data_IF_149547572108
#
_entry.id   IF_149547572108
#
_cell.length_a   1.000
_cell.length_b   1.000
_cell.length_c   1.000
_cell.angle_alpha   90.00
_cell.angle_beta   90.00
_cell.angle_gamma   90.00
#
_symmetry.space_group_name_H-M   'P 1'
#
loop_
_entity.id
_entity.type
_entity.pdbx_description
1 polymer ?
#
# COMPACT_ATOMS: atom_id res chain seq x y z
N UNK A 1 3.60 24.61 -7.76
CA UNK A 1 3.13 24.18 -8.95
C UNK A 1 1.54 23.39 -8.21
N UNK A 2 0.68 24.14 -8.76
CA UNK A 2 -0.82 23.25 -8.36
C UNK A 2 -0.87 21.97 -9.20
N UNK A 3 -0.43 20.49 -9.00
CA UNK A 3 -0.72 19.46 -9.98
C UNK A 3 -2.41 18.91 -9.29
N UNK A 4 -3.00 19.60 -10.40
CA UNK A 4 -4.74 19.31 -10.17
C UNK A 4 -4.50 18.13 -11.16
N UNK A 5 -4.19 16.69 -10.63
CA UNK A 5 -4.63 15.52 -11.22
C UNK A 5 -6.22 15.09 -10.91
N UNK A 6 -6.56 15.78 -12.18
CA UNK A 6 -8.28 15.13 -12.78
C UNK A 6 -7.23 13.76 -13.79
N UNK A 7 -7.25 12.98 -13.41
CA UNK A 7 -7.03 11.85 -14.28
C UNK A 7 -8.11 11.00 -14.56
N UNK A 8 -9.07 11.02 -15.53
CA UNK A 8 -10.58 10.54 -16.04
C UNK A 8 -10.12 9.30 -16.41
N UNK A 9 -8.74 8.76 -16.95
CA UNK A 9 -8.17 7.73 -17.79
C UNK A 9 -7.61 6.44 -16.95
N UNK A 10 -8.20 5.91 -15.95
CA UNK A 10 -7.60 5.00 -15.16
C UNK A 10 -8.21 3.41 -15.87
N UNK A 11 -7.51 2.53 -16.99
CA UNK A 11 -7.27 2.02 -18.01
C UNK A 11 -7.27 0.50 -16.66
N UNK A 12 -7.11 0.50 -15.39
CA UNK A 12 -6.30 -0.41 -14.24
C UNK A 12 -7.77 -0.11 -13.04
N UNK A 13 -9.20 0.39 -13.65
CA UNK A 13 -9.95 0.36 -12.82
C UNK A 13 -9.87 0.81 -11.36
N UNK A 14 -9.05 1.60 -11.33
CA UNK A 14 -8.89 2.93 -10.05
C UNK A 14 -9.49 4.26 -10.92
N UNK A 15 -10.76 4.64 -10.53
CA UNK A 15 -11.40 5.82 -10.48
C UNK A 15 -10.87 6.75 -10.20
N UNK A 16 -11.09 8.14 -10.85
CA UNK A 16 -10.62 9.47 -10.71
C UNK A 16 -9.08 9.88 -10.62
N UNK A 17 -8.19 9.05 -9.87
CA UNK A 17 -6.78 9.36 -10.01
C UNK A 17 -6.83 8.92 -8.47
N UNK A 18 -7.37 8.40 -7.88
CA UNK A 18 -7.25 7.53 -6.61
C UNK A 18 -6.38 6.43 -6.24
N UNK A 19 -5.38 6.43 -5.39
CA UNK A 19 -4.40 5.05 -5.27
C UNK A 19 -5.19 3.91 -4.66
N UNK A 20 -4.97 2.48 -4.93
CA UNK A 20 -5.13 1.58 -4.22
C UNK A 20 -3.64 1.12 -3.82
N UNK A 21 -3.98 0.54 -2.54
CA UNK A 21 -3.34 0.06 -1.80
C UNK A 21 -3.19 -1.48 -2.09
N UNK A 22 -1.85 -2.15 -2.08
CA UNK A 22 -1.77 -3.67 -2.52
C UNK A 22 -0.37 -4.13 -1.40
N UNK A 23 -0.69 -5.75 -1.42
CA UNK A 23 0.66 -6.15 -0.46
C UNK A 23 1.58 -6.61 -1.78
N UNK A 24 2.68 -7.35 -1.73
CA UNK A 24 3.59 -7.77 -1.81
C UNK A 24 3.12 -9.06 -2.75
N UNK A 25 2.13 -9.90 -2.04
CA UNK A 25 1.37 -10.94 -2.17
C UNK A 25 0.12 -10.48 -3.66
N UNK A 26 0.23 -9.33 -3.92
CA UNK A 26 -0.90 -8.56 -4.79
C UNK A 26 -2.33 -8.38 -3.95
N UNK A 27 -2.55 -8.51 -2.73
CA UNK A 27 -3.67 -8.14 -2.31
C UNK A 27 -4.21 -7.34 -2.28
N UNK A 28 -5.18 -6.58 -2.62
CA UNK A 28 -5.76 -5.38 -2.78
C UNK A 28 -6.14 -5.09 -1.47
N UNK A 29 -5.54 -4.25 -0.48
CA UNK A 29 -5.92 -4.29 0.99
C UNK A 29 -6.72 -2.86 1.66
N UNK A 30 -6.67 -1.93 0.74
CA UNK A 30 -6.95 -0.64 0.36
C UNK A 30 -7.76 0.14 -0.73
N UNK A 31 -8.86 0.29 -0.66
CA UNK A 31 -9.25 1.50 -2.02
C UNK A 31 -10.32 2.19 -1.72
N UNK A 32 -10.65 3.37 -2.48
CA UNK A 32 -11.71 4.14 -2.38
C UNK A 32 -12.77 3.95 -2.41
N UNK A 33 -14.35 4.27 -2.30
CA UNK A 33 -15.46 4.02 -2.52
C UNK A 33 -15.29 4.48 -3.54
N UNK A 34 -16.45 3.89 -4.53
CA UNK A 34 -17.05 3.94 -6.47
C UNK A 34 -16.96 5.78 -6.08
N UNK A 35 -18.02 6.46 -5.16
CA UNK A 35 -18.31 7.59 -4.85
C UNK A 35 -16.87 8.82 -5.34
N UNK A 36 -15.95 8.30 -4.49
CA UNK A 36 -15.10 9.44 -3.67
C UNK A 36 -13.92 9.66 -5.06
N UNK A 37 -13.54 10.44 -5.69
CA UNK A 37 -13.10 11.13 -6.00
C UNK A 37 -12.00 12.38 -5.47
N UNK A 38 -11.04 12.08 -6.27
CA UNK A 38 -9.66 13.13 -5.85
C UNK A 38 -9.74 14.50 -6.65
N UNK A 39 -10.25 15.63 -5.32
CA UNK A 39 -10.35 16.85 -5.59
C UNK A 39 -9.49 18.31 -5.10
N UNK A 40 -8.64 18.32 -5.71
CA UNK A 40 -7.35 19.44 -4.78
C UNK A 40 -6.56 18.42 -4.59
N UNK A 41 -5.44 19.00 -3.79
CA UNK A 41 -4.03 18.85 -3.77
C UNK A 41 -3.83 17.23 -2.88
N UNK A 42 -3.26 17.06 -3.60
CA UNK A 42 -2.20 16.00 -3.26
C UNK A 42 -0.43 15.98 -2.99
N UNK A 43 -0.05 15.94 -1.60
CA UNK A 43 1.18 15.80 -1.05
C UNK A 43 1.50 14.06 -0.74
N UNK A 44 2.87 14.20 -1.22
CA UNK A 44 3.49 13.04 -0.68
C UNK A 44 5.09 13.43 -0.38
N UNK A 45 4.85 13.32 1.20
CA UNK A 45 6.17 13.05 2.03
C UNK A 45 7.40 11.69 2.36
N UNK A 46 8.39 11.88 1.92
CA UNK A 46 9.20 10.19 2.07
C UNK A 46 10.43 10.33 2.71
N UNK A 47 10.80 10.83 3.59
CA UNK A 47 12.23 11.00 4.12
C UNK A 47 12.81 9.24 4.12
N UNK A 48 13.92 9.12 3.79
CA UNK A 48 15.11 8.03 4.61
C UNK A 48 15.93 8.42 5.24
N UNK A 49 16.03 7.02 5.83
CA UNK A 49 18.03 7.57 6.44
C UNK A 49 18.32 5.84 6.11
N UNK A 50 19.56 5.93 6.01
CA UNK A 50 20.31 4.77 5.87
C UNK A 50 21.62 4.79 6.69
N UNK A 51 22.34 3.55 7.45
CA UNK A 51 23.40 3.31 8.24
C UNK A 51 24.26 2.19 7.84
N UNK A 52 25.40 2.03 7.37
CA UNK A 52 26.01 1.05 6.92
C UNK A 52 27.37 1.00 8.00
N UNK A 53 28.12 -0.61 8.51
CA UNK A 53 29.20 -0.25 9.08
C UNK A 53 29.46 -1.68 8.88
N UNK A 54 30.54 -2.12 8.28
CA UNK A 54 31.24 -3.53 7.95
C UNK A 54 29.75 -4.47 7.16
N UNK A 55 29.93 -5.27 7.75
CA UNK A 55 28.50 -6.12 7.23
C UNK A 55 27.40 -6.19 7.79
N UNK A 56 27.22 -4.69 7.98
CA UNK A 56 25.96 -4.42 8.57
C UNK A 56 25.30 -3.40 8.44
N UNK A 57 24.00 -3.37 7.63
CA UNK A 57 22.97 -2.50 6.62
C UNK A 57 21.72 -2.24 7.64
N UNK A 58 21.04 -0.90 7.97
CA UNK A 58 20.10 -0.42 8.32
C UNK A 58 19.70 0.92 7.47
N UNK A 59 18.70 0.37 6.66
CA UNK A 59 17.31 1.43 6.29
C UNK A 59 15.88 1.10 6.91
N UNK A 60 15.96 2.86 7.37
CA UNK A 60 14.57 3.27 7.42
C UNK A 60 14.06 4.25 6.47
N UNK A 61 12.71 4.19 6.40
CA UNK A 61 11.87 5.46 5.57
C UNK A 61 10.21 5.66 5.95
N UNK A 62 10.04 6.90 6.09
CA UNK A 62 8.55 7.38 6.58
C UNK A 62 7.89 8.17 5.28
N UNK A 63 6.77 7.45 5.23
CA UNK A 63 6.06 7.96 3.67
C UNK A 63 4.70 8.65 4.81
N UNK A 64 4.40 9.84 4.05
CA UNK A 64 3.03 10.15 4.29
C UNK A 64 2.31 10.99 2.85
N UNK A 65 1.11 10.33 2.65
CA UNK A 65 0.34 11.19 1.59
C UNK A 65 -1.03 11.60 2.60
N UNK A 66 -0.84 12.72 1.82
CA UNK A 66 -2.16 13.41 2.27
C UNK A 66 -3.05 13.91 0.57
N UNK A 67 -4.17 13.48 0.90
CA UNK A 67 -5.18 13.93 -0.25
C UNK A 67 -6.58 14.26 0.02
N UNK A 68 -6.69 15.57 -0.76
CA UNK A 68 -8.10 16.39 -0.80
C UNK A 68 -8.64 15.64 -1.91
N UNK A 69 -10.18 14.94 -1.08
CA UNK A 69 -11.00 14.30 -1.87
C UNK A 69 -12.69 14.59 -1.91
N UNK A 70 -13.49 14.30 -2.64
CA UNK A 70 -14.92 14.74 -2.75
C UNK A 70 -15.88 13.46 -2.88
N UNK A 71 -16.94 13.34 -3.15
CA UNK A 71 -17.54 12.47 -3.31
C UNK A 71 -18.73 13.11 -4.71
N UNK A 72 -19.23 12.13 -5.71
CA UNK A 72 -19.57 12.54 -6.59
C UNK A 72 -20.76 12.04 -6.58
N UNK A 73 -22.10 12.98 -6.93
CA UNK A 73 -23.53 12.00 -6.76
C UNK A 73 -23.82 11.35 -8.33
N UNK A 74 -22.76 11.15 -9.19
CA UNK A 74 -23.23 10.24 -10.34
C UNK A 74 -22.65 8.83 -10.11
N UNK A 75 -22.07 8.32 -8.73
CA UNK A 75 -21.62 7.08 -8.64
C UNK A 75 -20.32 6.44 -9.43
N UNK A 76 -19.79 6.85 -10.60
CA UNK A 76 -18.88 6.82 -11.25
C UNK A 76 -18.66 7.11 -12.69
N UNK A 77 -17.61 7.89 -13.29
CA UNK A 77 -17.44 8.16 -14.61
C UNK A 77 -17.76 6.73 -15.61
N UNK A 78 -19.12 6.72 -16.55
CA UNK A 78 -19.28 5.64 -17.15
C UNK A 78 -17.77 5.29 -17.63
N UNK A 79 -17.41 3.74 -17.87
CA UNK A 79 -16.19 3.10 -18.40
C UNK A 79 -15.91 3.62 -19.90
N UNK A 80 -15.23 5.32 -20.06
CA UNK A 80 -15.10 5.30 -21.46
C UNK A 80 -15.65 6.72 -21.68
N UNK A 81 -16.52 7.63 -20.72
CA UNK A 81 -16.82 8.54 -21.23
C UNK A 81 -15.59 9.98 -20.47
N UNK A 82 -16.10 10.92 -21.67
CA UNK A 82 -15.43 12.40 -21.76
C UNK A 82 -15.86 13.29 -20.30
N UNK A 83 -14.64 13.84 -19.83
CA UNK A 83 -15.25 14.45 -18.55
C UNK A 83 -16.12 15.15 -18.38
N UNK A 84 -17.12 14.66 -17.69
CA UNK A 84 -18.89 15.25 -17.84
C UNK A 84 -18.38 15.95 -16.34
N UNK A 85 -19.36 16.87 -16.30
CA UNK A 85 -19.70 17.79 -14.91
C UNK A 85 -19.67 17.16 -13.67
N UNK A 86 -18.29 16.01 -13.05
CA UNK A 86 -19.17 14.97 -11.68
C UNK A 86 -19.68 16.20 -10.41
N UNK A 87 -21.13 15.77 -10.51
CA UNK A 87 -21.80 16.78 -9.21
C UNK A 87 -21.22 16.43 -8.04
N UNK A 88 -20.42 17.20 -7.80
CA UNK A 88 -19.69 17.03 -6.64
C UNK A 88 -20.87 17.79 -5.49
N UNK A 89 -20.79 16.65 -4.27
CA UNK A 89 -21.90 16.52 -2.95
C UNK A 89 -21.73 17.52 -2.24
N UNK A 90 -21.88 19.19 -2.15
CA UNK A 90 -21.29 19.71 -0.81
C UNK A 90 -21.49 19.13 0.11
N UNK A 91 -20.24 19.61 1.34
CA UNK A 91 -19.72 18.96 2.43
C UNK A 91 -19.07 17.68 2.57
N UNK A 92 -18.92 17.25 1.64
CA UNK A 92 -17.69 15.66 1.12
C UNK A 92 -16.67 16.32 1.36
N UNK A 93 -16.42 17.27 0.65
CA UNK A 93 -14.51 17.53 1.28
C UNK A 93 -13.71 17.14 1.77
N UNK A 94 -12.85 16.27 1.88
CA UNK A 94 -12.12 15.82 3.26
C UNK A 94 -10.63 15.70 2.51
N UNK A 95 -9.70 16.03 3.55
CA UNK A 95 -8.53 15.82 3.51
C UNK A 95 -7.98 14.58 4.61
N UNK A 96 -7.59 13.53 3.52
CA UNK A 96 -7.38 12.28 4.10
C UNK A 96 -5.82 12.20 4.15
N UNK A 97 -4.98 11.47 5.32
CA UNK A 97 -3.64 11.70 5.38
C UNK A 97 -3.44 9.83 5.68
N UNK A 98 -3.10 9.07 5.19
CA UNK A 98 -1.88 7.90 5.34
C UNK A 98 -0.71 7.50 5.56
N UNK A 99 -0.26 7.07 6.58
CA UNK A 99 1.09 7.03 6.97
C UNK A 99 1.84 5.93 6.71
N UNK A 100 2.85 5.42 6.50
CA UNK A 100 3.54 4.30 6.28
C UNK A 100 5.14 4.47 7.03
N UNK A 101 6.14 3.15 7.45
CA UNK A 101 7.20 3.23 7.83
C UNK A 101 7.55 2.01 7.23
N UNK A 102 8.52 1.61 7.33
CA UNK A 102 9.34 0.65 7.42
C UNK A 102 10.88 0.97 8.09
N UNK A 103 11.54 -0.14 8.49
CA UNK A 103 12.75 -0.58 9.13
C UNK A 103 13.15 -1.93 8.64
N UNK A 104 14.40 -1.62 7.94
CA UNK A 104 15.05 -2.93 7.36
C UNK A 104 16.44 -3.21 8.25
N UNK A 105 16.64 -4.35 8.10
CA UNK A 105 18.19 -4.61 8.50
C UNK A 105 18.54 -5.37 7.60
N UNK A 106 19.93 -5.24 7.64
CA UNK A 106 20.68 -6.61 6.80
C UNK A 106 22.20 -6.72 7.25
N UNK A 107 22.69 -8.48 7.11
CA UNK A 107 24.06 -8.87 7.62
C UNK A 107 24.58 -9.14 6.58
N UNK A 108 25.60 -9.05 5.97
CA UNK A 108 26.23 -9.91 5.23
C UNK A 108 27.33 -11.05 5.91
N UNK A 109 26.77 -12.30 6.07
CA UNK A 109 27.88 -13.16 6.55
C UNK A 109 28.84 -13.72 6.40
N UNK A 110 29.13 -13.75 5.27
CA UNK A 110 30.35 -14.43 4.14
C UNK A 110 31.45 -12.43 4.73
N UNK A 111 31.04 -11.60 5.16
CA UNK A 111 32.40 -10.62 5.74
C UNK A 111 31.73 -9.56 4.78
N UNK A 112 31.90 -9.48 4.14
CA UNK A 112 31.58 -8.21 2.61
C UNK A 112 31.19 -6.91 3.40
N UNK A 113 31.47 -5.93 2.91
CA UNK A 113 30.63 -4.55 3.13
C UNK A 113 29.19 -4.72 2.61
N UNK A 114 28.56 -3.95 3.56
CA UNK A 114 27.27 -3.66 3.35
C UNK A 114 27.25 -2.23 3.10
N UNK A 115 26.52 -2.02 1.63
CA UNK A 115 26.41 -0.95 1.06
C UNK A 115 24.98 -0.39 0.03
N UNK A 116 24.46 1.00 -0.18
CA UNK A 116 23.29 1.76 -0.59
C UNK A 116 23.54 1.00 -2.55
N UNK A 117 25.00 0.47 -2.86
CA UNK A 117 25.38 0.70 -4.42
C UNK A 117 25.08 -0.44 -4.71
N UNK A 118 25.18 -1.70 -3.57
CA UNK A 118 25.50 -2.99 -4.32
C UNK A 118 26.39 -3.68 -3.13
N UNK A 119 26.15 -5.30 -3.43
CA UNK A 119 27.58 -5.80 -2.65
C UNK A 119 28.32 -6.52 -3.52
N UNK A 120 29.85 -6.35 -3.56
CA UNK A 120 30.86 -7.15 -4.84
C UNK A 120 31.40 -8.13 -3.56
N UNK A 121 30.83 -9.56 -4.11
CA UNK A 121 31.39 -10.68 -3.65
C UNK A 121 32.57 -10.46 -3.02
N UNK A 122 33.67 -11.21 -2.40
CA UNK A 122 35.02 -11.57 -2.27
C UNK A 122 35.55 -12.59 -3.08
N UNK A 123 34.77 -13.51 -3.45
CA UNK A 123 35.00 -14.35 -4.31
C UNK A 123 33.84 -14.43 -4.93
N UNK A 124 33.67 -14.45 -6.40
CA UNK A 124 32.44 -14.73 -7.29
C UNK A 124 32.15 -16.44 -7.23
N UNK A 125 30.65 -16.15 -7.12
CA UNK A 125 30.23 -17.99 -7.75
C UNK A 125 31.17 -18.80 -8.66
N UNK A 126 32.10 -19.72 -8.34
CA UNK A 126 32.37 -20.41 -8.98
C UNK A 126 32.72 -21.88 -8.87
N UNK A 127 32.02 -22.88 -9.50
CA UNK A 127 31.95 -24.32 -8.64
C UNK A 127 33.11 -24.84 -9.40
N UNK A 128 34.17 -24.86 -9.72
CA UNK A 128 35.20 -25.24 -10.06
C UNK A 128 36.92 -24.26 -9.35
N UNK A 129 36.69 -23.53 -8.59
CA UNK A 129 37.66 -22.32 -8.14
C UNK A 129 37.04 -22.80 -6.47
N UNK A 130 35.57 -23.04 -5.79
CA UNK A 130 35.13 -23.26 -4.69
C UNK A 130 34.49 -21.56 -4.19
N UNK A 131 34.46 -21.08 -5.04
CA UNK A 131 33.57 -19.90 -4.56
C UNK A 131 31.98 -20.11 -4.70
N UNK A 132 31.40 -18.79 -3.36
CA UNK A 132 30.17 -19.24 -3.11
C UNK A 132 29.66 -17.99 -3.12
N UNK A 133 29.95 -16.95 -3.90
CA UNK A 133 29.26 -15.79 -4.08
C UNK A 133 29.62 -14.99 -2.63
N UNK A 134 28.70 -14.38 -2.20
CA UNK A 134 27.93 -13.38 -1.29
C UNK A 134 27.20 -13.70 -0.68
N UNK A 135 26.56 -13.80 0.43
CA UNK A 135 25.22 -13.83 1.64
C UNK A 135 24.60 -13.00 2.20
N UNK A 136 23.71 -12.42 2.18
CA UNK A 136 23.28 -11.30 2.98
C UNK A 136 21.91 -11.89 3.45
N UNK A 137 21.67 -12.10 4.83
CA UNK A 137 20.67 -12.10 5.51
C UNK A 137 20.07 -10.55 5.76
N UNK A 138 18.50 -10.84 5.53
CA UNK A 138 17.76 -9.23 5.46
C UNK A 138 16.52 -9.41 5.93
N UNK A 139 15.92 -8.55 7.35
CA UNK A 139 14.79 -8.81 8.17
C UNK A 139 14.38 -7.28 7.78
N UNK A 140 12.90 -7.12 7.56
CA UNK A 140 12.27 -5.94 7.79
C UNK A 140 10.92 -5.75 8.39
N UNK A 141 10.49 -4.98 8.77
CA UNK A 141 9.35 -4.28 9.31
C UNK A 141 8.82 -3.64 8.85
N UNK A 142 7.41 -3.15 8.14
CA UNK A 142 6.52 -2.26 7.29
C UNK A 142 5.48 -2.08 7.75
N UNK A 143 4.89 -1.09 7.88
CA UNK A 143 3.55 -0.86 8.43
C UNK A 143 2.35 0.34 7.79
N UNK A 144 1.55 0.51 7.30
CA UNK A 144 0.85 1.05 6.90
C UNK A 144 -0.26 1.31 7.52
N UNK A 145 -0.50 2.89 7.53
CA UNK A 145 -1.80 3.39 8.56
C UNK A 145 -2.89 4.18 7.88
N UNK A 146 -4.02 3.62 7.63
CA UNK A 146 -5.21 4.67 6.94
C UNK A 146 -5.35 5.54 7.59
N UNK A 147 -5.74 6.56 6.85
CA UNK A 147 -6.87 7.47 8.15
C UNK A 147 -8.10 7.24 8.39
N UNK A 148 -8.41 7.21 9.56
CA UNK A 148 -9.76 6.93 10.06
C UNK A 148 -11.08 7.13 9.85
N UNK A 149 -10.69 8.69 9.10
CA UNK A 149 -11.83 9.21 8.23
C UNK A 149 -12.37 9.56 7.32
N UNK A 150 -11.22 7.76 6.41
CA UNK A 150 -12.00 7.53 5.38
C UNK A 150 -12.47 6.24 5.99
N UNK A 151 -12.85 6.10 6.74
CA UNK A 151 -14.12 4.71 7.12
C UNK A 151 -15.39 5.41 7.82
N UNK A 152 -15.26 6.79 7.63
CA UNK A 152 -16.22 7.72 8.04
C UNK A 152 -17.00 8.39 6.87
N UNK A 153 -18.61 8.75 7.35
CA UNK A 153 -19.06 9.52 6.64
C UNK A 153 -18.54 11.24 6.53
N UNK A 154 -19.04 12.00 6.17
CA UNK A 154 -18.62 13.20 5.86
C UNK A 154 -19.28 14.34 7.07
N UNK A 155 -20.09 13.65 7.70
CA UNK A 155 -20.68 14.10 9.06
C UNK A 155 -19.72 13.88 10.66
N UNK A 156 -18.74 12.57 10.38
CA UNK A 156 -17.67 12.65 10.87
C UNK A 156 -18.55 10.63 11.69
N UNK A 157 -19.40 10.73 11.37
CA UNK A 157 -20.13 9.25 11.78
C UNK A 157 -19.68 7.68 10.71
N UNK A 158 -19.71 6.75 11.20
CA UNK A 158 -19.14 5.85 10.41
C UNK A 158 -19.86 5.59 9.56
N UNK A 159 -19.19 5.25 8.29
CA UNK A 159 -19.76 5.46 6.82
C UNK A 159 -20.66 3.69 6.33
N UNK A 160 -21.23 4.03 6.07
CA UNK A 160 -21.84 2.35 5.13
C UNK A 160 -21.30 2.46 4.34
N UNK A 161 -21.45 0.99 3.21
CA UNK A 161 -21.11 0.82 2.22
C UNK A 161 -21.57 1.04 1.53
N UNK A 162 -21.14 1.43 -0.59
CA UNK A 162 -22.32 2.00 -0.91
C UNK A 162 -22.92 1.23 -1.81
N UNK A 163 -23.43 -0.13 -1.38
CA UNK A 163 -23.61 -1.13 -2.03
C UNK A 163 -25.06 -0.95 -2.55
N UNK A 164 -25.98 0.10 -2.96
CA UNK A 164 -27.04 0.79 -3.20
C UNK A 164 -26.32 1.73 -4.44
N UNK A 165 -27.95 2.09 -5.13
CA UNK A 165 -27.54 3.31 -6.24
C UNK A 165 -27.16 4.54 -5.19
N UNK A 166 -26.09 5.07 -5.93
CA UNK A 166 -25.59 6.42 -5.33
C UNK A 166 -26.45 7.60 -5.96
N UNK A 167 -26.57 8.30 -4.98
CA UNK A 167 -27.56 9.67 -5.13
C UNK A 167 -26.96 10.80 -4.93
N UNK A 168 -27.22 11.89 -5.08
CA UNK A 168 -26.95 13.10 -4.19
C UNK A 168 -27.21 12.94 -3.19
N UNK A 169 -28.68 12.38 -2.48
CA UNK A 169 -29.12 12.78 -1.69
C UNK A 169 -28.13 11.66 -0.50
N UNK A 170 -27.94 10.97 -0.89
CA UNK A 170 -27.43 9.37 -0.30
C UNK A 170 -25.45 9.68 -0.26
N UNK A 171 -25.17 9.96 -1.05
CA UNK A 171 -23.53 10.19 -1.28
C UNK A 171 -23.34 10.47 0.08
N UNK A 172 -23.14 11.38 0.99
CA UNK A 172 -22.83 11.82 2.31
C UNK A 172 -23.15 10.37 3.33
N UNK A 173 -24.26 9.91 3.24
CA UNK A 173 -23.53 8.96 4.09
C UNK A 173 -22.76 7.53 3.83
N UNK A 174 -22.15 7.53 2.82
CA UNK A 174 -20.91 6.40 2.46
C UNK A 174 -19.52 6.28 3.36
N UNK A 175 -18.70 5.76 3.40
CA UNK A 175 -17.91 6.26 4.00
C UNK A 175 -16.73 6.52 2.72
N UNK A 176 -15.25 7.12 2.92
CA UNK A 176 -14.32 7.48 1.77
C UNK A 176 -14.01 5.68 1.42
N UNK A 177 -13.05 5.07 2.06
CA UNK A 177 -12.84 3.66 1.58
C UNK A 177 -14.50 2.43 1.29
N UNK A 178 -13.69 1.88 0.51
CA UNK A 178 -14.49 1.02 0.01
C UNK A 178 -14.56 -0.37 1.43
N UNK A 179 -15.77 -0.25 2.27
CA UNK A 179 -15.41 -1.06 2.86
C UNK A 179 -15.52 -2.41 3.13
N UNK A 180 -16.32 -3.25 2.20
CA UNK A 180 -15.89 -4.38 1.41
C UNK A 180 -14.07 -5.07 1.18
N UNK A 181 -13.13 -3.65 0.98
CA UNK A 181 -12.28 -4.19 0.86
C UNK A 181 -10.68 -3.24 1.15
N UNK A 182 -11.24 -2.30 2.34
CA UNK A 182 -10.18 -1.93 3.19
C UNK A 182 -10.31 -2.74 3.80
N UNK A 183 -8.60 -2.77 4.46
CA UNK A 183 -8.57 -2.52 6.01
C UNK A 183 -7.86 -1.35 6.81
N UNK A 184 -7.95 -1.09 7.99
CA UNK A 184 -7.25 0.04 8.52
C UNK A 184 -6.05 0.14 8.50
N UNK A 185 -5.11 -0.72 8.71
CA UNK A 185 -3.90 -0.95 8.75
C UNK A 185 -3.46 -2.10 8.30
N UNK A 186 -2.14 -2.12 7.18
CA UNK A 186 -1.36 -3.52 7.22
C UNK A 186 0.04 -3.68 8.03
N UNK A 187 0.14 -4.23 8.66
CA UNK A 187 1.98 -4.46 9.02
C UNK A 187 2.12 -5.92 8.57
N UNK A 188 3.06 -5.60 8.09
CA UNK A 188 4.57 -7.19 7.56
C UNK A 188 5.73 -6.91 8.08
N UNK A 189 6.09 -8.50 8.32
CA UNK A 189 7.24 -8.81 8.57
C UNK A 189 7.97 -9.49 7.30
N UNK A 190 9.33 -9.62 7.18
CA UNK A 190 10.02 -9.96 6.02
C UNK A 190 11.47 -10.65 6.52
N UNK A 191 11.29 -11.60 6.33
CA UNK A 191 12.30 -12.42 6.35
C UNK A 191 13.14 -12.93 4.72
N UNK A 192 14.67 -12.84 4.55
CA UNK A 192 14.85 -13.42 3.63
C UNK A 192 16.72 -13.68 3.41
N UNK A 193 16.85 -13.99 2.25
CA UNK A 193 18.64 -13.96 1.84
C UNK A 193 18.49 -14.13 0.55
N UNK A 194 19.94 -12.93 0.56
CA UNK A 194 20.46 -12.37 -0.92
C UNK A 194 21.69 -13.31 -0.75
N UNK A 195 21.52 -13.84 -2.03
CA UNK A 195 22.98 -14.52 -2.52
C UNK A 195 23.17 -13.77 -3.99
N UNK A 196 24.39 -13.05 -3.57
CA UNK A 196 24.87 -12.07 -4.88
C UNK A 196 26.25 -13.60 -5.31
N UNK A 197 25.98 -13.73 -6.24
CA UNK A 197 26.85 -14.61 -7.27
C UNK A 197 28.03 -14.01 -7.84
N UNK A 198 27.94 -12.66 -8.21
CA UNK A 198 28.77 -11.59 -8.32
C UNK A 198 28.44 -10.59 -8.46
N UNK A 199 29.34 -9.36 -8.96
CA UNK A 199 29.21 -7.93 -8.36
C UNK A 199 27.60 -7.62 -9.38
N UNK A 200 27.34 -8.16 -10.60
CA UNK A 200 26.19 -7.68 -11.30
C UNK A 200 25.10 -9.00 -11.36
N UNK A 201 25.17 -10.15 -10.76
CA UNK A 201 24.05 -11.21 -10.65
C UNK A 201 23.70 -11.24 -9.29
N UNK A 202 22.78 -11.42 -8.68
CA UNK A 202 21.74 -11.85 -7.41
C UNK A 202 20.53 -13.07 -7.28
N UNK A 203 20.68 -13.26 -6.44
CA UNK A 203 18.67 -13.92 -6.36
C UNK A 203 18.53 -13.76 -4.83
N UNK A 204 17.43 -13.06 -5.10
CA UNK A 204 17.03 -12.91 -3.45
C UNK A 204 15.95 -14.01 -3.69
N UNK A 205 15.53 -14.28 -2.37
CA UNK A 205 14.43 -15.13 -1.66
C UNK A 205 13.90 -14.53 -0.39
N UNK A 206 12.36 -14.42 -0.45
CA UNK A 206 12.17 -13.84 0.90
C UNK A 206 10.95 -14.17 1.16
N UNK A 207 10.17 -14.51 2.17
CA UNK A 207 9.24 -14.87 2.93
C UNK A 207 8.66 -13.22 3.87
N UNK A 208 7.61 -12.99 3.17
CA UNK A 208 6.67 -11.82 4.10
C UNK A 208 5.42 -12.80 4.83
N UNK A 209 4.94 -11.77 5.62
CA UNK A 209 3.79 -12.36 6.53
C UNK A 209 3.15 -11.29 7.13
N UNK A 210 1.99 -10.70 6.27
CA UNK A 210 1.09 -9.67 6.46
C UNK A 210 0.03 -9.77 7.33
N UNK A 211 -0.20 -9.36 8.15
CA UNK A 211 -1.47 -8.84 8.99
C UNK A 211 -2.54 -7.40 8.91
N UNK A 212 -3.63 -7.62 9.15
CA UNK A 212 -4.44 -6.71 9.05
C UNK A 212 -5.31 -6.12 9.81
N UNK A 213 -5.50 -5.57 10.35
CA UNK A 213 -6.66 -4.57 10.95
C UNK A 213 -7.78 -4.04 9.93
N UNK A 214 -8.90 -5.18 10.20
CA UNK A 214 -10.20 -4.42 9.46
C UNK A 214 -9.94 -5.55 7.95
N UNK A 215 -11.05 -5.15 7.23
CA UNK A 215 -11.10 -5.89 6.02
C UNK A 215 -11.41 -6.86 5.48
N UNK A 216 -12.17 -7.66 6.44
CA UNK A 216 -12.95 -9.17 6.57
C UNK A 216 -13.61 -9.33 5.47
N UNK A 217 -13.13 -9.95 3.87
CA UNK A 217 -14.70 -10.12 3.03
C UNK A 217 -15.07 -11.62 4.03
N UNK A 218 -16.54 -11.60 4.43
CA UNK A 218 -17.40 -12.56 4.89
C UNK A 218 -18.15 -12.80 3.66
N UNK A 219 -17.55 -14.06 3.02
CA UNK A 219 -18.11 -14.44 1.71
C UNK A 219 -19.75 -15.30 2.42
N UNK A 220 -20.49 -14.34 1.34
CA UNK A 220 -22.00 -14.28 1.87
C UNK A 220 -22.85 -13.49 2.88
N UNK A 221 -21.87 -12.56 3.07
CA UNK A 221 -22.34 -11.22 4.10
C UNK A 221 -22.48 -9.86 3.39
N UNK A 222 -23.18 -9.32 3.01
CA UNK A 222 -22.29 -7.86 3.00
C UNK A 222 -21.87 -7.23 4.25
N UNK A 223 -21.07 -6.57 4.36
CA UNK A 223 -19.94 -6.13 5.14
C UNK A 223 -20.56 -4.87 5.67
N UNK A 224 -21.43 -4.51 4.67
CA UNK A 224 -22.52 -3.62 5.27
C UNK A 224 -23.57 -3.69 6.44
N UNK A 225 -23.76 -4.68 6.71
CA UNK A 225 -24.73 -5.36 7.63
C UNK A 225 -23.91 -4.89 9.44
N UNK A 226 -22.54 -4.91 9.42
CA UNK A 226 -21.74 -5.03 10.29
C UNK A 226 -20.79 -4.14 10.38
N UNK A 227 -21.21 -3.11 10.15
CA UNK A 227 -20.55 -1.48 10.28
C UNK A 227 -21.34 -1.03 11.16
N UNK A 228 -20.96 -1.52 12.10
CA UNK A 228 -22.00 -1.11 13.60
C UNK A 228 -21.59 0.13 13.78
N UNK A 229 -22.80 1.08 13.84
CA UNK A 229 -23.02 2.48 14.14
C UNK A 229 -22.17 2.68 15.45
N UNK A 230 -21.05 1.98 16.21
CA UNK A 230 -20.35 2.24 17.09
C UNK A 230 -19.05 2.22 16.64
N UNK A 231 -18.94 1.33 15.47
CA UNK A 231 -17.54 1.69 15.65
C UNK A 231 -16.20 0.55 15.32
N UNK A 232 -17.05 -0.61 16.30
CA UNK A 232 -16.17 -1.15 16.40
C UNK A 232 -15.92 -2.59 16.10
N UNK A 233 -16.33 -3.23 14.88
CA UNK A 233 -16.33 -4.50 14.29
C UNK A 233 -16.07 -4.73 12.73
N UNK A 234 -15.05 -4.25 12.41
CA UNK A 234 -15.04 -4.53 11.28
C UNK A 234 -13.84 -6.04 11.29
N UNK A 235 -14.21 -7.25 10.93
CA UNK A 235 -13.54 -8.51 11.04
C UNK A 235 -12.26 -8.36 11.11
N UNK A 236 -10.97 -8.21 11.32
CA UNK A 236 -9.81 -8.59 10.10
C UNK A 236 -9.57 -9.74 9.16
N UNK A 237 -9.27 -9.14 8.43
CA UNK A 237 -9.39 -10.22 6.96
C UNK A 237 -8.10 -11.27 7.83
N UNK A 238 -8.16 -12.44 6.61
CA UNK A 238 -7.08 -13.33 7.12
C UNK A 238 -5.81 -12.91 6.42
N UNK A 239 -4.93 -13.40 7.47
CA UNK A 239 -3.22 -12.90 7.22
C UNK A 239 -2.79 -13.48 5.73
N UNK A 240 -2.12 -12.82 5.43
CA UNK A 240 -1.40 -12.76 4.35
C UNK A 240 -0.02 -13.76 4.30
N UNK A 241 0.49 -14.84 3.67
CA UNK A 241 1.76 -15.20 3.40
C UNK A 241 2.67 -15.44 2.29
N UNK A 242 3.37 -14.68 1.57
CA UNK A 242 3.78 -14.60 0.67
C UNK A 242 5.44 -15.13 0.50
N UNK A 243 5.51 -15.94 -0.11
CA UNK A 243 7.43 -16.39 -0.61
C UNK A 243 7.44 -15.81 -2.36
N UNK A 244 8.38 -15.37 -2.31
CA UNK A 244 9.30 -14.30 -3.34
C UNK A 244 10.53 -14.56 -3.68
N UNK A 245 10.28 -14.84 -5.12
CA UNK A 245 11.76 -15.14 -5.13
C UNK A 245 12.07 -14.05 -6.63
N UNK A 246 13.42 -13.61 -6.58
CA UNK A 246 13.83 -12.60 -7.74
C UNK A 246 15.06 -13.17 -8.38
N UNK A 247 15.98 -13.36 -9.27
CA UNK A 247 16.66 -13.02 -10.18
C UNK A 247 16.94 -11.46 -11.13
N UNK A 248 17.95 -11.33 -10.65
CA UNK A 248 18.33 -9.76 -10.84
C UNK A 248 20.06 -9.77 -11.17
N UNK A 249 20.03 -9.53 -12.89
CA UNK A 249 21.13 -9.19 -13.79
C UNK A 249 21.33 -7.19 -13.64
N UNK A 250 22.21 -7.14 -13.88
CA UNK A 250 22.90 -5.98 -14.16
C UNK A 250 24.27 -5.72 -15.20
N UNK A 251 24.17 -4.77 -16.02
CA UNK A 251 24.87 -4.74 -16.82
C UNK A 251 25.58 -3.57 -16.94
#
# INVERSE_FOLDING_TARGET
>A
KNLNFTDTSAADGTRNGLPSYVTNGQQTFFRYGSAVIADGKRVRIAPQAYYYNGPFGLITEYARVSQDVSKSADGSPAAGGTAVNESIVAGTNKKLKHDAWQIAASYLITGEEASFKGVKPKNDFDLDKGGWGAWELVARYSEINLDKDSFKRANGQYGTDAGASLTAANAGTFAYADLTKSAKSAKTWTAGVNWYLNANAKIALNYEYTTFDGGAITKGSPIATNVNTTGSNVRDRDDEQALLARFQVAF
#
